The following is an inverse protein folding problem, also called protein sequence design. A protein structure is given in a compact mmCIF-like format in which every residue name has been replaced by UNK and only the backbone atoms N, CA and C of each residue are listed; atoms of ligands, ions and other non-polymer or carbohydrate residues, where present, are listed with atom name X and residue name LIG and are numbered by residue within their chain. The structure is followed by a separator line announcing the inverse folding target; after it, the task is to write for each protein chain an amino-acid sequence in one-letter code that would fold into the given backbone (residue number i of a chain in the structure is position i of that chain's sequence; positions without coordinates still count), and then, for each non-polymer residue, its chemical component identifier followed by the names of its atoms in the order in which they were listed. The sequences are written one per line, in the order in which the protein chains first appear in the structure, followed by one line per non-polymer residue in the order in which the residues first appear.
data_IF_103557169301
#
_entry.id   IF_103557169301
#
_cell.length_a   1.000
_cell.length_b   1.000
_cell.length_c   1.000
_cell.angle_alpha   90.00
_cell.angle_beta   90.00
_cell.angle_gamma   90.00
#
_symmetry.space_group_name_H-M   'P 1'
#
loop_
_entity.id
_entity.type
_entity.pdbx_description
1 polymer ?
#
# COMPACT_ATOMS: atom_id res chain seq x y z
N UNK A 1 20.88 -0.16 2.53
CA UNK A 1 20.01 -0.36 1.86
C UNK A 1 20.24 1.06 1.05
N UNK A 2 19.54 0.64 -0.77
CA UNK A 2 20.12 1.43 -1.44
C UNK A 2 18.71 2.89 -1.16
N UNK A 3 19.26 3.91 -1.34
CA UNK A 3 18.12 5.50 -1.07
C UNK A 3 18.34 6.03 -2.35
N UNK A 4 16.50 6.52 -3.01
CA UNK A 4 16.80 7.25 -3.99
C UNK A 4 15.51 8.36 -3.25
N UNK A 5 16.14 9.67 -3.84
CA UNK A 5 15.18 11.04 -3.70
C UNK A 5 14.80 11.81 -4.99
N UNK A 6 13.55 12.10 -4.77
CA UNK A 6 13.08 13.13 -6.16
C UNK A 6 12.61 14.32 -5.44
N UNK A 7 12.12 15.31 -5.87
CA UNK A 7 11.44 16.53 -5.84
C UNK A 7 10.75 17.11 -7.23
N UNK A 8 9.82 17.24 -7.17
CA UNK A 8 8.58 17.64 -8.03
C UNK A 8 9.52 18.90 -8.31
N UNK A 9 9.83 20.12 -8.05
CA UNK A 9 10.19 21.10 -8.14
C UNK A 9 11.75 21.60 -7.70
N UNK A 10 13.01 21.38 -8.45
CA UNK A 10 14.01 21.42 -8.17
C UNK A 10 14.70 23.18 -7.49
N UNK A 11 14.77 23.16 -6.97
CA UNK A 11 15.94 24.48 -6.98
C UNK A 11 16.83 24.42 -7.32
N UNK A 12 17.95 26.00 -7.54
CA UNK A 12 19.25 26.01 -8.30
C UNK A 12 20.36 24.99 -7.66
N UNK A 13 19.52 24.63 -6.17
CA UNK A 13 21.05 24.09 -5.38
C UNK A 13 20.79 22.11 -5.62
N UNK A 14 19.43 22.03 -5.99
CA UNK A 14 19.39 20.19 -6.37
C UNK A 14 19.93 19.69 -7.34
N UNK A 15 20.79 18.75 -7.12
CA UNK A 15 21.14 17.78 -8.08
C UNK A 15 21.01 16.42 -8.35
N UNK A 16 19.73 16.20 -7.14
CA UNK A 16 19.02 14.80 -7.03
C UNK A 16 17.91 14.63 -8.42
N UNK A 17 17.35 13.78 -8.34
CA UNK A 17 16.49 13.01 -9.51
C UNK A 17 15.29 14.46 -9.17
N UNK A 18 14.29 14.27 -10.34
CA UNK A 18 13.63 15.88 -10.80
C UNK A 18 12.55 14.70 -10.85
N UNK A 19 11.17 14.66 -10.60
CA UNK A 19 9.69 14.73 -11.13
C UNK A 19 9.36 13.25 -9.98
N UNK A 20 7.89 12.88 -10.30
CA UNK A 20 7.27 12.00 -9.03
C UNK A 20 7.90 10.63 -8.99
N UNK A 21 7.35 10.47 -7.83
CA UNK A 21 8.10 8.85 -7.16
C UNK A 21 8.41 7.90 -8.54
N UNK A 22 7.31 7.89 -9.40
CA UNK A 22 7.04 6.71 -10.24
C UNK A 22 8.15 7.17 -11.56
N UNK A 23 8.78 7.92 -11.50
CA UNK A 23 10.06 8.08 -12.18
C UNK A 23 11.11 7.78 -12.03
N UNK A 24 11.19 7.01 -10.96
CA UNK A 24 12.28 6.16 -9.68
C UNK A 24 11.95 4.75 -10.35
N UNK A 25 10.96 4.22 -10.85
CA UNK A 25 10.94 2.98 -11.16
C UNK A 25 11.34 2.80 -12.29
N UNK A 26 12.19 3.75 -13.49
CA UNK A 26 12.23 3.78 -14.84
C UNK A 26 13.96 3.28 -14.76
N UNK A 27 14.50 3.56 -13.35
CA UNK A 27 15.72 4.14 -12.91
C UNK A 27 16.19 2.87 -12.46
N UNK A 28 15.45 2.55 -11.28
CA UNK A 28 15.87 1.31 -10.61
C UNK A 28 15.06 -0.30 -11.23
N UNK A 29 16.12 -0.90 -11.57
CA UNK A 29 15.73 -2.63 -11.71
C UNK A 29 14.85 -3.12 -10.32
N UNK A 30 13.38 -3.38 -10.28
CA UNK A 30 13.22 -3.89 -9.29
C UNK A 30 12.01 -5.12 -9.69
N UNK A 31 12.60 -6.08 -9.41
CA UNK A 31 12.57 -7.62 -9.58
C UNK A 31 10.84 -7.81 -8.92
N UNK A 32 9.97 -8.90 -9.63
CA UNK A 32 8.77 -9.17 -9.74
C UNK A 32 8.26 -9.49 -8.24
N UNK A 33 9.46 -10.20 -7.92
CA UNK A 33 9.47 -10.96 -5.98
C UNK A 33 9.61 -10.36 -5.15
N UNK A 34 9.36 -8.69 -5.29
CA UNK A 34 9.51 -7.69 -3.99
C UNK A 34 9.09 -7.71 -3.50
N UNK A 35 8.86 -7.55 -2.61
CA UNK A 35 7.71 -6.73 -1.14
C UNK A 35 7.60 -4.82 -1.47
N UNK A 36 6.78 -4.53 -2.02
CA UNK A 36 6.51 -3.29 -1.87
C UNK A 36 5.73 -2.70 -1.00
N UNK A 37 6.31 -1.64 0.02
CA UNK A 37 6.02 -1.01 0.76
C UNK A 37 5.20 0.26 0.47
N UNK A 38 4.11 0.69 0.27
CA UNK A 38 3.51 2.46 -0.52
C UNK A 38 2.68 2.96 1.12
N UNK A 39 4.18 4.01 1.51
CA UNK A 39 3.45 5.12 2.21
C UNK A 39 3.30 6.57 1.42
N UNK A 40 1.82 7.59 1.61
CA UNK A 40 1.90 8.70 1.40
C UNK A 40 0.61 8.65 1.02
N UNK A 41 0.30 9.97 0.08
CA UNK A 41 -0.76 10.67 -0.06
C UNK A 41 -1.90 9.84 -0.73
N UNK A 42 -3.11 9.78 -1.14
CA UNK A 42 -3.81 8.95 -1.48
C UNK A 42 -3.45 8.80 -3.12
N UNK A 43 -3.53 10.02 -4.15
CA UNK A 43 -3.07 10.36 -5.35
C UNK A 43 -2.29 9.25 -5.80
N UNK A 44 -1.09 9.51 -5.27
CA UNK A 44 0.17 8.51 -5.42
C UNK A 44 0.23 7.37 -5.32
N UNK A 45 -1.03 6.33 -4.68
CA UNK A 45 -1.65 5.14 -4.53
C UNK A 45 -1.34 4.42 -6.40
N UNK A 46 -2.46 5.46 -6.69
CA UNK A 46 -3.12 4.94 -8.52
C UNK A 46 -1.66 4.63 -9.28
N UNK A 47 -0.54 5.86 -8.99
CA UNK A 47 0.21 5.81 -10.02
C UNK A 47 1.28 4.56 -9.43
N UNK A 48 1.42 4.58 -8.60
CA UNK A 48 2.75 3.53 -8.12
C UNK A 48 1.74 2.39 -8.39
N UNK A 49 0.69 2.40 -8.00
CA UNK A 49 0.19 0.84 -8.18
C UNK A 49 0.04 0.00 -10.25
N UNK A 50 -0.08 1.54 -10.57
CA UNK A 50 -0.34 1.21 -12.22
C UNK A 50 0.99 0.88 -12.65
N UNK A 51 2.13 1.89 -12.08
CA UNK A 51 4.09 1.21 -12.60
C UNK A 51 3.87 -0.18 -12.66
N UNK A 52 3.35 -0.66 -10.53
CA UNK A 52 4.18 -1.89 -10.48
C UNK A 52 3.38 -3.38 -11.39
N UNK A 53 2.54 -2.92 -11.60
CA UNK A 53 1.51 -3.86 -12.18
C UNK A 53 2.03 -4.02 -13.68
N UNK A 54 2.62 -2.68 -14.05
CA UNK A 54 3.15 -2.78 -15.28
C UNK A 54 4.50 -3.21 -15.58
N UNK A 55 5.26 -3.14 -14.85
CA UNK A 55 6.75 -3.94 -14.06
C UNK A 55 6.68 -5.58 -13.53
N UNK A 56 5.07 -5.98 -13.84
CA UNK A 56 4.50 -7.27 -13.36
C UNK A 56 4.90 -7.76 -11.62
N UNK A 57 4.48 -6.98 -10.62
CA UNK A 57 4.88 -6.99 -9.42
C UNK A 57 3.68 -7.49 -9.11
N UNK A 58 3.08 -8.46 -8.46
CA UNK A 58 1.92 -9.30 -7.82
C UNK A 58 1.46 -8.16 -6.96
N UNK A 59 0.02 -7.92 -6.86
CA UNK A 59 -0.36 -7.47 -6.07
C UNK A 59 -0.33 -7.91 -4.80
N UNK A 60 -0.49 -8.86 -4.55
CA UNK A 60 -0.50 -10.10 -3.17
C UNK A 60 0.93 -9.35 -2.48
N UNK A 61 2.40 -8.68 -3.24
CA UNK A 61 3.46 -8.39 -2.60
C UNK A 61 3.72 -7.07 -2.49
N UNK A 62 2.51 -6.22 -2.72
CA UNK A 62 2.25 -4.75 -2.89
C UNK A 62 1.46 -4.44 -1.54
N UNK A 63 2.11 -3.81 -0.41
CA UNK A 63 1.21 -3.53 0.56
C UNK A 63 1.09 -1.92 0.87
N UNK A 64 -0.21 -1.08 1.30
CA UNK A 64 -0.65 0.18 1.52
C UNK A 64 -0.45 0.50 2.39
N UNK A 65 -0.09 1.80 2.71
CA UNK A 65 -0.29 2.72 4.58
C UNK A 65 -1.50 3.75 4.20
N UNK A 66 -2.60 3.04 4.64
CA UNK A 66 -3.88 3.71 4.62
C UNK A 66 -3.91 5.00 6.18
N UNK A 67 -3.79 6.06 5.92
CA UNK A 67 -4.24 7.15 6.89
C UNK A 67 -5.24 7.30 7.21
N UNK A 68 -6.17 7.02 8.16
CA UNK A 68 -7.46 7.90 8.76
C UNK A 68 -7.33 8.57 10.13
N UNK A 69 -8.08 9.29 10.00
CA UNK A 69 -8.58 10.01 11.75
C UNK A 69 -9.20 8.99 12.62
N UNK A 70 -8.67 8.54 13.37
CA UNK A 70 -8.50 7.40 14.44
C UNK A 70 -9.71 8.49 15.66
N UNK A 71 -10.65 8.01 15.98
CA UNK A 71 -11.07 8.51 17.65
C UNK A 71 -11.31 7.87 18.76
N UNK A 72 -11.94 6.05 18.37
CA UNK A 72 -11.78 5.48 19.76
C UNK A 72 -10.93 4.26 19.18
N UNK A 73 -10.37 4.01 18.06
CA UNK A 73 -9.08 3.19 18.63
C UNK A 73 -9.52 1.71 18.62
N UNK A 74 -10.98 1.22 18.94
CA UNK A 74 -11.54 0.12 18.80
C UNK A 74 -12.26 -0.90 18.01
N UNK A 75 -12.35 -0.17 16.86
CA UNK A 75 -13.51 -0.18 15.85
C UNK A 75 -15.06 0.12 16.09
N UNK A 76 -15.60 1.01 17.05
CA UNK A 76 -16.96 0.92 17.30
C UNK A 76 -17.27 2.80 16.72
N UNK A 77 -16.43 3.49 16.47
CA UNK A 77 -17.28 4.74 16.24
C UNK A 77 -16.86 5.41 14.91
N UNK A 78 -16.81 4.05 13.59
CA UNK A 78 -16.94 4.05 12.16
C UNK A 78 -15.48 4.87 11.67
N UNK A 79 -14.76 6.28 12.63
CA UNK A 79 -14.47 7.19 12.27
C UNK A 79 -13.28 6.92 10.96
N UNK A 80 -12.92 5.49 11.29
CA UNK A 80 -11.47 5.39 10.41
C UNK A 80 -11.65 4.15 9.13
N UNK A 81 -13.16 4.22 9.02
CA UNK A 81 -13.54 2.98 8.29
C UNK A 81 -13.46 3.36 6.75
N UNK A 82 -12.74 2.35 6.23
CA UNK A 82 -12.75 2.21 4.92
C UNK A 82 -13.17 1.10 4.14
N UNK A 83 -13.95 1.24 3.27
CA UNK A 83 -14.94 0.39 3.14
C UNK A 83 -15.47 -0.69 4.00
N UNK A 84 -15.48 -2.06 4.26
CA UNK A 84 -15.96 -2.67 5.21
C UNK A 84 -15.14 -3.05 6.28
N UNK A 85 -13.79 -1.94 6.25
CA UNK A 85 -12.75 -2.35 7.22
C UNK A 85 -12.47 -1.07 8.02
N UNK A 86 -12.31 -1.14 9.14
CA UNK A 86 -11.61 -0.29 10.18
C UNK A 86 -10.06 -0.04 10.23
N UNK A 87 -9.64 1.28 9.85
CA UNK A 87 -7.86 1.14 9.87
C UNK A 87 -7.22 0.63 11.49
N UNK A 88 -8.28 1.41 12.42
CA UNK A 88 -7.41 1.09 13.32
C UNK A 88 -7.73 -0.62 14.55
N UNK A 89 -8.53 -1.23 13.43
CA UNK A 89 -8.67 -2.87 14.04
C UNK A 89 -7.75 -3.89 12.75
N UNK A 90 -7.75 -3.33 11.97
CA UNK A 90 -7.70 -4.17 10.54
C UNK A 90 -6.15 -3.60 9.64
N UNK A 91 -5.82 -2.84 10.07
CA UNK A 91 -4.57 -1.87 9.41
C UNK A 91 -3.47 -1.28 10.14
N UNK A 92 -2.55 -0.13 10.11
CA UNK A 92 -2.85 0.80 9.25
C UNK A 92 -2.36 0.34 7.92
N UNK A 93 -1.53 -1.08 7.68
CA UNK A 93 -1.22 -1.43 6.77
C UNK A 93 -1.78 -2.30 6.00
N UNK A 94 -2.36 -2.46 4.62
CA UNK A 94 -3.40 -3.50 4.27
C UNK A 94 -2.36 -3.82 2.74
N UNK A 95 -2.40 -5.41 2.53
CA UNK A 95 -2.32 -5.78 0.87
C UNK A 95 -3.27 -5.40 -0.25
N UNK A 96 -2.62 -4.68 -1.23
CA UNK A 96 -3.36 -4.39 -2.16
C UNK A 96 -4.52 -5.17 -2.89
N UNK A 97 -4.17 -6.87 -2.58
CA UNK A 97 -4.99 -8.19 -3.47
C UNK A 97 -6.40 -7.61 -2.00
N UNK A 98 -6.13 -7.46 -1.03
CA UNK A 98 -7.49 -7.21 -0.48
C UNK A 98 -7.90 -6.01 -0.02
N UNK A 99 -7.09 -5.08 -0.31
CA UNK A 99 -7.75 -3.36 -0.55
C UNK A 99 -8.71 -3.46 -1.95
N UNK A 100 -9.82 -3.35 -1.89
CA UNK A 100 -10.67 -3.37 -3.09
C UNK A 100 -10.65 -1.53 -3.25
N UNK A 101 -9.90 -1.07 -3.47
CA UNK A 101 -9.68 0.69 -3.80
C UNK A 101 -11.42 1.13 -4.25
N UNK A 102 -11.97 1.63 -4.44
CA UNK A 102 -13.22 2.43 -4.27
C UNK A 102 -13.18 2.32 -6.06
N UNK A 103 -14.11 1.39 -6.89
CA UNK A 103 -14.81 1.53 -8.03
C UNK A 103 -15.93 0.41 -8.17
N UNK A 104 -17.03 0.77 -7.40
CA UNK A 104 -17.95 -0.18 -8.44
C UNK A 104 -18.33 -1.48 -8.72
N UNK A 105 -18.46 -2.49 -7.58
CA UNK A 105 -18.94 -3.70 -7.80
C UNK A 105 -20.23 -3.34 -6.43
N UNK A 106 -21.65 -3.29 -6.72
CA UNK A 106 -22.25 -3.83 -5.73
C UNK A 106 -22.92 -4.88 -6.50
N UNK A 107 -23.21 -5.69 -5.96
CA UNK A 107 -23.69 -7.59 -6.11
C UNK A 107 -22.82 -7.97 -4.84
N UNK A 108 -23.42 -8.74 -3.92
CA UNK A 108 -24.43 -9.37 -3.41
C UNK A 108 -23.58 -10.64 -2.77
N UNK A 109 -23.38 -11.21 -2.08
CA UNK A 109 -23.77 -11.97 -1.44
C UNK A 109 -22.97 -12.47 0.27
N UNK A 110 -24.49 -12.70 0.97
CA UNK A 110 -24.38 -13.20 1.87
C UNK A 110 -23.10 -13.51 3.08
N UNK A 111 -24.05 -13.75 4.13
CA UNK A 111 -23.51 -13.91 5.84
C UNK A 111 -22.50 -15.06 5.23
N UNK A 112 -21.42 -15.36 5.58
CA UNK A 112 -20.68 -16.10 6.11
C UNK A 112 -20.14 -16.16 7.25
N UNK A 113 -20.15 -15.88 9.06
CA UNK A 113 -19.24 -16.14 10.22
C UNK A 113 -18.29 -17.02 10.21
N UNK A 114 -17.31 -16.27 10.14
CA UNK A 114 -15.65 -16.83 10.47
C UNK A 114 -14.75 -16.17 11.84
N UNK A 115 -14.64 -16.11 12.53
CA UNK A 115 -13.81 -15.49 13.06
C UNK A 115 -12.95 -16.71 13.45
N UNK A 116 -11.20 -16.02 13.15
CA UNK A 116 -10.43 -16.55 13.78
C UNK A 116 -9.63 -17.17 12.36
N UNK A 117 -8.35 -16.33 12.40
CA UNK A 117 -7.25 -16.51 11.09
C UNK A 117 -6.53 -15.84 11.57
N UNK A 118 -5.57 -15.97 12.14
CA UNK A 118 -3.94 -15.22 12.88
C UNK A 118 -3.28 -15.66 11.42
N UNK A 119 -2.68 -14.42 10.82
CA UNK A 119 -2.27 -14.45 9.69
C UNK A 119 -0.57 -14.99 9.64
N UNK A 120 -0.25 -15.70 8.55
CA UNK A 120 1.06 -16.47 8.92
C UNK A 120 2.26 -15.26 9.22
N UNK A 121 2.75 -15.39 10.30
CA UNK A 121 3.94 -14.88 11.05
C UNK A 121 5.01 -14.51 10.06
N UNK A 122 5.83 -13.66 9.51
CA UNK A 122 6.49 -13.49 8.46
C UNK A 122 8.09 -14.22 9.29
N UNK A 123 7.92 -15.23 8.68
CA UNK A 123 9.41 -16.10 8.77
C UNK A 123 10.84 -15.51 8.17
N UNK A 124 11.42 -14.80 9.44
CA UNK A 124 12.73 -14.37 8.98
C UNK A 124 13.28 -15.37 8.49
N UNK A 125 13.47 -15.93 6.89
CA UNK A 125 14.90 -16.48 6.51
C UNK A 125 16.05 -16.36 7.26
N UNK A 126 16.75 -16.96 8.11
CA UNK A 126 18.21 -17.48 8.34
C UNK A 126 19.47 -16.85 6.69
N UNK A 127 19.92 -15.99 7.12
CA UNK A 127 21.14 -16.18 6.37
C UNK A 127 22.18 -17.09 6.54
N UNK A 128 22.50 -17.48 5.33
CA UNK A 128 24.12 -18.49 4.97
C UNK A 128 24.80 -17.71 4.31
#
# INVERSE_FOLDING_TARGET
VEYYETVDRPDDKWKGNVGVITTLFKKTAIDPTTSVIICGPPVMYKFVIAELDGIGIPRANVYVDLERRMKCGIGKCGHCQINDQYVCLDGPVFCCCCWRGTRGSRKGAAAGAGRGGVGPAIRASPAS
#
